data_IF_995769437024
#
_entry.id   IF_995769437024
#
_cell.length_a   1.000
_cell.length_b   1.000
_cell.length_c   1.000
_cell.angle_alpha   90.00
_cell.angle_beta   90.00
_cell.angle_gamma   90.00
#
_symmetry.space_group_name_H-M   'P 1'
#
loop_
_entity.id
_entity.type
_entity.pdbx_description
1 polymer ?
#
# COMPACT_ATOMS: atom_id res chain seq x y z
N UNK A 1 -10.43 -13.11 0.48
CA UNK A 1 -10.74 -13.75 -0.61
C UNK A 1 -9.55 -14.60 -1.14
N UNK A 2 -8.35 -14.25 -0.96
CA UNK A 2 -7.11 -14.63 -1.36
C UNK A 2 -6.97 -16.04 -0.52
N UNK A 3 -7.32 -16.68 0.69
CA UNK A 3 -7.13 -17.65 1.19
C UNK A 3 -8.08 -18.58 0.48
N UNK A 4 -9.25 -18.06 0.15
CA UNK A 4 -10.53 -19.19 -0.40
C UNK A 4 -10.19 -19.66 -1.75
N UNK A 5 -9.36 -18.50 -2.68
CA UNK A 5 -8.72 -18.77 -3.59
C UNK A 5 -7.53 -20.19 -3.93
N UNK A 6 -6.63 -20.03 -3.23
CA UNK A 6 -5.67 -20.93 -2.51
C UNK A 6 -6.17 -22.05 -2.00
N UNK A 7 -7.31 -22.34 -1.45
CA UNK A 7 -8.47 -23.03 -1.23
C UNK A 7 -8.85 -24.01 -2.45
N UNK A 8 -9.38 -23.06 -3.26
CA UNK A 8 -10.39 -23.58 -4.82
C UNK A 8 -8.97 -24.24 -5.21
N UNK A 9 -7.37 -23.56 -5.54
CA UNK A 9 -6.85 -24.02 -6.25
C UNK A 9 -6.05 -25.59 -5.59
N UNK A 10 -6.25 -25.58 -4.62
CA UNK A 10 -5.44 -26.84 -3.92
C UNK A 10 -6.06 -28.37 -4.08
N UNK A 11 -7.47 -27.73 -3.70
CA UNK A 11 -8.68 -28.97 -4.25
C UNK A 11 -9.47 -29.04 -5.43
N UNK A 12 -9.23 -28.08 -6.07
CA UNK A 12 -10.31 -28.42 -7.56
C UNK A 12 -9.35 -27.79 -8.81
N UNK A 13 -8.23 -27.66 -8.74
CA UNK A 13 -7.49 -27.22 -10.17
C UNK A 13 -6.87 -28.97 -10.56
N UNK A 14 -6.87 -28.95 -11.90
CA UNK A 14 -6.72 -29.39 -12.25
C UNK A 14 -5.11 -29.82 -12.28
N UNK A 15 -3.86 -31.07 -12.38
CA UNK A 15 -2.66 -31.04 -12.83
C UNK A 15 -2.49 -30.22 -13.93
N UNK A 16 -1.61 -29.22 -14.02
CA UNK A 16 -1.77 -28.09 -15.58
C UNK A 16 -3.18 -27.75 -15.64
N UNK A 17 -3.53 -27.05 -14.58
CA UNK A 17 -4.86 -26.03 -14.11
C UNK A 17 -3.72 -24.60 -14.77
N UNK A 18 -4.92 -23.67 -14.98
CA UNK A 18 -4.53 -22.21 -15.33
C UNK A 18 -5.13 -21.53 -13.87
N UNK A 19 -3.88 -20.59 -13.61
CA UNK A 19 -5.62 -19.58 -12.51
C UNK A 19 -4.79 -18.61 -12.64
N UNK A 20 -5.76 -17.75 -12.60
CA UNK A 20 -5.77 -16.19 -13.31
C UNK A 20 -6.42 -15.15 -11.91
N UNK A 21 -5.95 -13.84 -12.12
CA UNK A 21 -4.11 -13.85 -11.87
C UNK A 21 -3.25 -14.95 -12.10
N UNK A 22 -2.30 -14.88 -12.60
CA UNK A 22 -1.20 -16.43 -12.12
C UNK A 22 0.04 -15.39 -11.05
N UNK A 23 -0.09 -14.61 -11.15
CA UNK A 23 1.00 -13.59 -10.42
C UNK A 23 0.50 -12.37 -10.24
N UNK A 24 0.29 -11.72 -8.79
CA UNK A 24 -0.08 -10.47 -8.37
C UNK A 24 1.58 -9.61 -7.50
N UNK A 25 1.77 -8.64 -8.02
CA UNK A 25 3.12 -7.79 -7.68
C UNK A 25 2.61 -6.55 -6.98
N UNK A 26 2.91 -6.57 -5.43
CA UNK A 26 2.70 -5.08 -4.60
C UNK A 26 3.72 -4.14 -4.99
N UNK A 27 3.38 -2.74 -5.18
CA UNK A 27 4.32 -1.88 -5.77
C UNK A 27 3.91 -0.76 -4.54
N UNK A 28 4.73 0.27 -3.97
CA UNK A 28 5.06 0.93 -2.99
C UNK A 28 6.30 2.26 -3.32
N UNK A 29 4.93 3.65 -3.16
CA UNK A 29 6.04 4.74 -3.79
C UNK A 29 5.82 5.78 -2.37
N UNK A 30 6.84 6.86 -1.32
CA UNK A 30 6.33 7.58 -1.57
C UNK A 30 5.44 8.93 -2.01
N UNK A 31 4.77 9.39 -1.72
CA UNK A 31 3.82 10.62 -2.51
C UNK A 31 3.63 11.62 -1.52
N UNK A 32 3.28 12.61 -1.86
CA UNK A 32 3.23 14.26 -1.51
C UNK A 32 1.41 14.29 -0.93
N UNK A 33 1.00 14.52 -0.23
CA UNK A 33 -0.67 15.29 -0.19
C UNK A 33 -1.36 16.44 0.57
N UNK A 34 -1.08 17.46 0.20
CA UNK A 34 -0.69 18.81 0.65
C UNK A 34 -2.23 18.89 1.43
N UNK A 35 -3.34 18.94 0.38
CA UNK A 35 -4.41 19.15 0.63
C UNK A 35 -5.24 18.13 1.99
N UNK A 36 -5.07 16.80 1.66
CA UNK A 36 -5.10 16.17 2.88
C UNK A 36 -4.32 16.68 4.03
N UNK A 37 -3.49 16.76 4.15
CA UNK A 37 -2.76 17.19 4.84
C UNK A 37 -3.42 18.40 5.85
N UNK A 38 -3.35 19.49 4.76
CA UNK A 38 -4.09 20.65 4.90
C UNK A 38 -5.31 20.71 6.07
N UNK A 39 -6.45 20.01 5.14
CA UNK A 39 -7.84 19.70 6.17
C UNK A 39 -7.69 18.79 7.03
N UNK A 40 -6.98 17.84 6.93
CA UNK A 40 -6.68 16.74 8.46
C UNK A 40 -5.80 17.72 9.90
N UNK A 41 -4.67 18.40 9.54
CA UNK A 41 -4.19 18.40 10.62
C UNK A 41 -3.55 19.77 10.46
N UNK A 42 -3.87 20.64 9.30
CA UNK A 42 -3.22 21.96 9.87
C UNK A 42 -4.30 23.03 9.70
N UNK A 43 -5.55 22.64 9.54
CA UNK A 43 -6.87 22.89 10.15
C UNK A 43 -6.83 23.31 11.74
N UNK A 44 -6.02 22.47 12.78
CA UNK A 44 -6.47 22.56 13.91
C UNK A 44 -5.39 23.65 14.60
N UNK A 45 -4.78 24.26 13.51
CA UNK A 45 -3.88 25.15 14.18
C UNK A 45 -4.33 26.50 13.93
N UNK A 46 -5.36 26.94 13.19
CA UNK A 46 -5.96 27.67 13.47
C UNK A 46 -7.93 27.49 13.05
N UNK A 47 -8.42 27.42 13.96
CA UNK A 47 -10.20 27.19 14.11
C UNK A 47 -10.49 28.78 14.18
N UNK A 48 -10.60 29.24 12.61
CA UNK A 48 -11.61 30.23 13.19
C UNK A 48 -11.06 31.48 14.25
N UNK A 49 -9.96 31.85 14.19
CA UNK A 49 -8.99 32.67 14.61
C UNK A 49 -8.65 32.28 16.63
N UNK A 50 -9.12 30.62 16.38
CA UNK A 50 -9.27 30.03 17.76
C UNK A 50 -7.83 28.90 17.51
N UNK A 51 -6.99 29.45 18.50
CA UNK A 51 -5.84 28.49 18.17
C UNK A 51 -6.17 27.16 18.76
N UNK A 52 -6.29 26.22 18.25
CA UNK A 52 -6.59 24.63 18.86
C UNK A 52 -5.34 23.77 18.64
N UNK A 53 -3.94 23.92 18.52
CA UNK A 53 -2.66 23.07 18.47
C UNK A 53 -2.92 22.16 19.23
N UNK A 54 -3.39 22.18 20.83
CA UNK A 54 -3.43 20.91 21.29
C UNK A 54 -4.08 19.95 20.72
N UNK A 55 -4.95 20.07 19.66
CA UNK A 55 -5.65 18.79 19.17
C UNK A 55 -4.94 18.13 17.92
N UNK A 56 -3.62 18.56 17.46
CA UNK A 56 -2.42 17.95 16.46
C UNK A 56 -1.88 16.71 16.80
N UNK A 57 -1.63 16.48 17.96
CA UNK A 57 -0.84 15.28 18.65
C UNK A 57 -2.11 14.00 18.13
N UNK A 58 -3.65 14.58 18.66
CA UNK A 58 -4.85 13.43 18.42
C UNK A 58 -4.73 13.41 16.84
N UNK A 59 -4.89 14.53 16.41
CA UNK A 59 -5.43 14.43 15.30
C UNK A 59 -4.46 13.74 14.07
N UNK A 60 -3.19 13.72 14.34
CA UNK A 60 -1.77 13.15 13.74
C UNK A 60 -1.97 11.35 14.09
N UNK A 61 -2.57 11.18 15.27
CA UNK A 61 -2.63 10.12 15.39
C UNK A 61 -4.03 9.50 14.52
N UNK A 62 -5.18 9.73 14.89
CA UNK A 62 -6.15 9.45 14.22
C UNK A 62 -6.27 9.72 12.80
N UNK A 63 -5.95 10.47 12.34
CA UNK A 63 -5.26 10.60 10.40
C UNK A 63 -4.36 9.69 9.61
N UNK A 64 -3.96 8.72 10.47
CA UNK A 64 -2.66 7.81 9.81
C UNK A 64 -2.59 7.04 10.80
N UNK A 65 -3.33 6.30 11.69
CA UNK A 65 -3.52 5.01 12.78
C UNK A 65 -3.63 3.72 11.69
N UNK A 66 -5.07 3.92 10.39
CA UNK A 66 -5.36 3.21 10.03
C UNK A 66 -4.79 3.53 8.33
N UNK A 67 -4.51 2.87 7.31
CA UNK A 67 -4.03 2.99 5.56
C UNK A 67 -5.82 3.63 5.48
N UNK A 68 -5.36 4.69 4.43
CA UNK A 68 -6.55 5.52 3.55
C UNK A 68 -6.16 4.77 2.22
N UNK A 69 -7.68 4.39 1.44
CA UNK A 69 -8.07 3.87 0.33
C UNK A 69 -8.27 5.44 -0.32
N UNK A 70 -7.49 5.84 -1.27
CA UNK A 70 -7.35 7.13 -2.16
C UNK A 70 -6.81 7.30 -3.50
N UNK A 71 -7.26 7.92 -4.52
CA UNK A 71 -6.72 8.47 -5.92
C UNK A 71 -5.87 9.41 -5.61
N UNK A 72 -4.61 8.93 -5.86
CA UNK A 72 -3.56 10.00 -5.69
C UNK A 72 -2.98 10.52 -7.43
N UNK A 73 -3.16 11.76 -7.69
CA UNK A 73 -2.30 12.19 -9.06
C UNK A 73 -0.99 12.26 -8.94
N UNK A 74 -0.71 11.73 -10.37
CA UNK A 74 0.55 11.17 -10.96
C UNK A 74 2.24 12.29 -10.60
N UNK A 75 1.36 13.78 -10.29
CA UNK A 75 2.43 14.66 -9.60
C UNK A 75 2.91 14.67 -8.38
N UNK A 76 1.85 13.90 -7.65
CA UNK A 76 1.88 13.96 -6.35
C UNK A 76 2.91 12.27 -5.47
N UNK A 77 3.43 11.82 -6.84
CA UNK A 77 4.45 10.83 -6.64
C UNK A 77 5.46 11.73 -6.60
N UNK A 78 6.79 11.22 -5.65
CA UNK A 78 7.72 11.84 -5.36
C UNK A 78 8.92 10.83 -5.78
N UNK A 79 8.79 9.77 -6.32
CA UNK A 79 9.93 9.07 -7.01
C UNK A 79 9.10 7.45 -7.16
N UNK A 80 9.80 6.89 -8.12
CA UNK A 80 9.21 5.44 -8.99
C UNK A 80 9.10 4.62 -7.77
N UNK A 81 7.83 4.08 -7.82
CA UNK A 81 7.77 2.86 -7.32
C UNK A 81 8.00 2.11 -6.72
N UNK A 82 8.94 1.26 -6.27
CA UNK A 82 9.45 -0.69 -5.85
C UNK A 82 8.61 -1.43 -5.68
N UNK A 83 9.14 -2.41 -5.83
CA UNK A 83 8.41 -3.92 -5.36
C UNK A 83 8.30 -4.50 -4.07
N UNK A 84 7.48 -4.38 -3.36
CA UNK A 84 7.36 -4.40 -1.99
C UNK A 84 6.83 -5.88 -1.66
N UNK A 85 6.27 -6.82 -2.84
CA UNK A 85 5.76 -8.23 -2.50
C UNK A 85 6.01 -8.67 -3.84
N UNK A 86 5.76 -9.53 -4.05
CA UNK A 86 5.49 -10.71 -5.49
C UNK A 86 4.95 -11.87 -4.77
N UNK A 87 3.56 -11.87 -5.34
CA UNK A 87 2.22 -13.70 -5.07
C UNK A 87 2.39 -14.33 -6.14
N UNK A 88 3.12 -15.65 -6.23
CA UNK A 88 3.17 -16.49 -7.04
C UNK A 88 2.05 -17.69 -7.03
N UNK A 89 0.66 -17.43 -7.73
CA UNK A 89 -0.08 -18.35 -7.29
C UNK A 89 0.25 -20.42 -7.95
N UNK A 90 0.94 -20.05 -8.79
CA UNK A 90 1.08 -21.44 -9.68
C UNK A 90 2.57 -22.08 -8.83
N UNK A 91 3.38 -21.79 -8.26
CA UNK A 91 4.27 -22.70 -7.81
C UNK A 91 4.48 -23.16 -7.07
N UNK A 92 4.90 -24.99 -7.23
CA UNK A 92 5.07 -25.70 -5.79
C UNK A 92 5.42 -25.19 -4.71
N UNK A 93 4.69 -24.61 -3.38
CA UNK A 93 5.00 -24.86 -2.13
C UNK A 93 6.70 -24.17 -1.79
N UNK A 94 6.49 -23.23 -2.11
CA UNK A 94 7.42 -22.18 -0.94
C UNK A 94 6.61 -20.58 -1.00
N UNK A 95 5.84 -20.40 -0.25
CA UNK A 95 5.21 -19.25 0.32
C UNK A 95 6.79 -18.66 1.26
N UNK A 96 7.90 -17.90 0.18
CA UNK A 96 8.65 -17.37 0.37
C UNK A 96 8.50 -15.85 0.35
N UNK A 97 8.45 -14.88 1.43
CA UNK A 97 8.82 -13.97 1.18
C UNK A 97 10.02 -13.09 1.28
N UNK A 98 10.35 -13.08 -0.19
CA UNK A 98 11.93 -13.04 -0.74
C UNK A 98 11.93 -11.52 -0.59
N UNK A 99 12.18 -10.97 0.56
CA UNK A 99 13.27 -9.40 0.14
C UNK A 99 13.64 -9.56 -0.29
N UNK A 100 13.76 -8.96 -1.74
CA UNK A 100 15.36 -9.29 -2.64
C UNK A 100 15.49 -8.18 -2.49
N UNK A 101 16.29 -7.79 -1.43
CA UNK A 101 17.87 -6.51 -1.92
C UNK A 101 18.08 -6.64 -3.32
N UNK A 102 17.93 -5.40 -3.67
CA UNK A 102 18.30 -4.87 -5.11
C UNK A 102 18.55 -3.66 -5.02
N UNK A 103 19.38 -3.07 -3.84
CA UNK A 103 20.42 -2.05 -4.32
C UNK A 103 21.24 -2.24 -4.96
N UNK A 104 20.81 -2.12 -6.51
CA UNK A 104 22.04 -1.49 -7.94
C UNK A 104 21.42 -1.49 -9.13
N UNK A 105 21.32 -0.36 -9.53
CA UNK A 105 20.99 0.35 -10.45
C UNK A 105 21.44 1.86 -10.21
N UNK A 106 22.15 2.78 -10.56
CA UNK A 106 23.31 3.95 -10.42
C UNK A 106 22.30 4.60 -11.79
N UNK A 107 21.83 5.10 -12.01
CA UNK A 107 21.73 6.45 -12.78
C UNK A 107 20.96 7.69 -12.58
#
# INVERSE_FOLDING_TARGET
MLGSVITARDHWLKHGGLILPSNATLYMAPVTHPDRYGESIDFWQNVYGINMSAMLPLAKQCAFEEPSVESISGENVLTWPHVVSLLTFLTEIESGFTSGDSCLCSF
#
